data_IF_820376268896
#
_entry.id   IF_820376268896
#
_cell.length_a   1.000
_cell.length_b   1.000
_cell.length_c   1.000
_cell.angle_alpha   90.00
_cell.angle_beta   90.00
_cell.angle_gamma   90.00
#
_symmetry.space_group_name_H-M   'P 1'
#
loop_
_entity.id
_entity.type
_entity.pdbx_description
1 polymer ?
#
# COMPACT_ATOMS: atom_id res chain seq x y z
N UNK A 1 32.00 7.10 2.69
CA UNK A 1 31.69 6.23 2.30
C UNK A 1 30.07 6.17 2.97
N UNK A 2 29.54 6.65 4.10
CA UNK A 2 28.28 7.12 4.33
C UNK A 2 27.86 8.28 3.55
N UNK A 3 28.37 9.57 2.90
CA UNK A 3 28.12 9.96 2.82
C UNK A 3 27.25 10.11 1.01
N UNK A 4 28.02 8.84 0.20
CA UNK A 4 27.74 8.63 -0.98
C UNK A 4 26.92 7.51 -1.49
N UNK A 5 26.02 6.97 0.39
CA UNK A 5 25.36 6.23 0.18
C UNK A 5 24.06 7.22 0.61
N UNK A 6 24.19 7.97 1.31
CA UNK A 6 22.73 9.27 1.60
C UNK A 6 22.33 9.87 0.55
N UNK A 7 23.98 10.90 -0.19
CA UNK A 7 23.49 10.73 -1.61
C UNK A 7 22.73 10.44 -2.68
N UNK A 8 23.00 9.16 -2.75
CA UNK A 8 22.55 8.05 -3.39
C UNK A 8 21.14 7.63 -3.19
N UNK A 9 20.80 7.95 -1.80
CA UNK A 9 19.41 7.52 -1.45
C UNK A 9 18.33 8.96 -1.33
N UNK A 10 19.01 9.90 -1.44
CA UNK A 10 18.53 11.27 -1.72
C UNK A 10 18.15 11.08 -2.96
N UNK A 11 18.83 11.14 -4.29
CA UNK A 11 18.56 10.82 -5.74
C UNK A 11 17.51 10.05 -5.81
N UNK A 12 17.40 9.08 -5.27
CA UNK A 12 16.30 7.93 -5.88
C UNK A 12 15.15 8.59 -5.28
N UNK A 13 14.97 8.98 -4.43
CA UNK A 13 13.85 9.78 -4.03
C UNK A 13 13.58 10.63 -4.35
N UNK A 14 14.09 11.69 -5.00
CA UNK A 14 13.61 12.98 -5.99
C UNK A 14 12.81 12.07 -6.80
N UNK A 15 13.83 11.38 -7.57
CA UNK A 15 13.09 10.78 -9.11
C UNK A 15 11.43 9.67 -8.92
N UNK A 16 11.68 9.51 -7.65
CA UNK A 16 10.45 8.71 -7.49
C UNK A 16 9.08 10.06 -7.18
N UNK A 17 9.59 10.82 -6.49
CA UNK A 17 8.98 11.75 -6.05
C UNK A 17 8.37 12.78 -7.34
N UNK A 18 9.23 12.79 -7.76
CA UNK A 18 8.86 13.90 -9.11
C UNK A 18 8.21 12.50 -10.35
N UNK A 19 8.27 11.15 -10.51
CA UNK A 19 7.57 10.77 -10.93
C UNK A 19 5.79 10.66 -10.50
N UNK A 20 6.02 10.34 -8.73
CA UNK A 20 4.99 10.72 -8.36
C UNK A 20 4.02 11.87 -8.42
N UNK A 21 4.40 13.05 -8.09
CA UNK A 21 3.72 14.27 -8.71
C UNK A 21 3.43 14.38 -10.15
N UNK A 22 4.10 13.99 -11.30
CA UNK A 22 3.36 13.71 -12.53
C UNK A 22 2.41 13.01 -12.90
N UNK A 23 2.77 11.73 -12.21
CA UNK A 23 0.89 10.92 -12.35
C UNK A 23 0.04 11.53 -11.71
N UNK A 24 0.07 12.57 -11.21
CA UNK A 24 -1.01 13.20 -10.81
C UNK A 24 -1.43 14.43 -11.85
N UNK A 25 -0.93 14.48 -12.70
CA UNK A 25 -0.74 15.73 -13.75
C UNK A 25 -1.10 15.31 -15.16
N UNK A 26 -0.82 13.56 -15.64
CA UNK A 26 -0.76 13.56 -16.23
C UNK A 26 -0.82 11.46 -16.64
N UNK A 27 -1.34 10.65 -18.04
CA UNK A 27 -1.27 9.21 -17.33
C UNK A 27 0.04 9.01 -17.02
N UNK A 28 0.32 7.92 -16.86
CA UNK A 28 1.74 6.86 -16.27
C UNK A 28 2.10 6.64 -18.17
N UNK A 29 1.76 6.21 -19.07
CA UNK A 29 2.21 6.07 -20.44
C UNK A 29 2.93 7.58 -20.80
N UNK A 30 2.42 8.68 -21.13
CA UNK A 30 2.52 9.69 -21.44
C UNK A 30 3.79 10.36 -20.92
N UNK A 31 4.31 10.36 -19.30
CA UNK A 31 5.26 10.53 -18.54
C UNK A 31 6.64 9.87 -19.20
N UNK A 32 7.39 10.82 -19.79
CA UNK A 32 9.04 10.42 -20.15
C UNK A 32 9.69 10.33 -19.32
N UNK A 33 11.14 9.72 -19.44
CA UNK A 33 12.09 9.94 -18.27
C UNK A 33 13.03 11.29 -18.30
N UNK A 34 12.41 12.02 -19.42
CA UNK A 34 13.07 13.38 -19.98
C UNK A 34 12.19 14.22 -18.63
N UNK A 35 10.90 13.92 -18.56
CA UNK A 35 10.01 14.91 -17.79
C UNK A 35 9.74 14.46 -16.26
N UNK A 36 10.55 13.03 -15.90
CA UNK A 36 10.93 12.83 -14.26
C UNK A 36 11.77 13.66 -13.88
N UNK A 37 13.29 13.87 -15.17
CA UNK A 37 14.62 14.56 -14.59
C UNK A 37 14.53 15.72 -14.81
N UNK A 38 13.67 16.25 -15.71
CA UNK A 38 13.51 17.92 -15.63
C UNK A 38 12.69 18.03 -14.08
N UNK A 39 11.61 17.68 -13.80
CA UNK A 39 10.97 18.14 -12.75
C UNK A 39 12.10 17.48 -11.20
N UNK A 40 12.93 16.32 -11.37
CA UNK A 40 13.73 16.12 -9.87
C UNK A 40 14.91 16.75 -10.29
N UNK A 41 15.20 17.88 -11.19
CA UNK A 41 16.73 18.79 -11.06
C UNK A 41 17.27 18.58 -11.50
N UNK A 42 17.29 16.59 -12.55
CA UNK A 42 18.39 15.56 -12.38
C UNK A 42 18.98 15.68 -13.81
N UNK A 43 20.38 15.62 -13.83
CA UNK A 43 20.57 15.15 -15.80
C UNK A 43 19.86 13.05 -16.16
N UNK A 44 19.67 13.08 -17.34
CA UNK A 44 19.26 12.27 -17.68
C UNK A 44 20.27 10.66 -17.41
N UNK A 45 21.55 11.55 -17.41
CA UNK A 45 22.70 9.95 -17.09
C UNK A 45 22.65 9.72 -15.70
N UNK A 46 22.08 10.90 -14.99
CA UNK A 46 21.54 10.11 -13.17
C UNK A 46 20.63 9.07 -13.26
N UNK A 47 19.83 9.58 -13.69
CA UNK A 47 18.63 8.68 -13.69
C UNK A 47 19.24 7.53 -14.05
N UNK A 48 19.55 7.10 -15.50
CA UNK A 48 20.43 5.83 -15.62
C UNK A 48 21.23 5.08 -14.60
N UNK A 49 21.63 5.70 -14.07
CA UNK A 49 22.80 5.12 -13.03
C UNK A 49 21.65 4.14 -11.67
N UNK A 50 20.62 4.57 -11.71
CA UNK A 50 19.90 3.96 -11.02
C UNK A 50 18.63 3.18 -11.76
N UNK A 51 17.91 3.39 -12.55
CA UNK A 51 16.83 2.75 -13.37
C UNK A 51 17.21 2.69 -14.53
N UNK A 52 16.90 1.45 -15.32
CA UNK A 52 17.01 0.66 -16.51
C UNK A 52 16.13 1.63 -17.37
N UNK A 53 14.52 1.61 -16.90
CA UNK A 53 13.65 2.47 -17.40
C UNK A 53 12.93 2.66 -16.29
N UNK A 54 11.84 3.49 -16.52
CA UNK A 54 10.91 4.38 -15.69
C UNK A 54 9.25 3.28 -15.28
N UNK A 55 9.52 2.05 -15.58
CA UNK A 55 9.04 0.88 -15.22
C UNK A 55 9.40 0.16 -14.23
N UNK A 56 10.98 -0.03 -14.11
CA UNK A 56 11.97 -0.32 -13.15
C UNK A 56 11.65 0.69 -11.70
N UNK A 57 11.59 1.87 -11.89
CA UNK A 57 11.54 2.88 -10.79
C UNK A 57 9.74 2.76 -10.32
N UNK A 58 8.68 2.12 -10.73
CA UNK A 58 7.60 1.80 -10.37
C UNK A 58 7.54 0.88 -9.96
N UNK A 59 7.99 -0.10 -10.41
CA UNK A 59 7.96 -1.37 -9.65
C UNK A 59 8.66 -0.97 -8.24
N UNK A 60 9.81 -0.33 -7.81
CA UNK A 60 10.31 -0.17 -6.73
C UNK A 60 9.07 0.40 -5.66
N UNK A 61 8.55 1.78 -6.30
CA UNK A 61 8.00 2.55 -5.44
C UNK A 61 6.22 1.06 -5.30
N UNK A 62 5.95 0.73 -6.00
CA UNK A 62 4.80 -0.34 -5.60
C UNK A 62 5.36 -1.19 -4.61
N UNK A 63 6.89 -1.98 -4.70
CA UNK A 63 7.02 -3.11 -3.46
C UNK A 63 7.34 -2.29 -2.50
N UNK A 64 7.77 -0.89 -2.14
CA UNK A 64 8.04 -0.19 -1.48
C UNK A 64 6.71 0.23 -0.35
N UNK A 65 5.65 0.34 -1.26
CA UNK A 65 4.58 0.84 -0.54
C UNK A 65 3.76 -0.19 -0.40
N UNK A 66 4.26 -1.65 -0.79
CA UNK A 66 3.14 -2.51 -0.24
C UNK A 66 3.77 -3.06 0.62
N UNK A 67 5.12 -3.44 1.27
CA UNK A 67 6.05 -3.75 2.41
C UNK A 67 5.31 -2.53 3.26
N UNK A 68 5.63 -1.68 3.10
CA UNK A 68 5.13 0.02 4.46
C UNK A 68 4.12 -0.41 5.30
N UNK A 69 2.94 -0.77 4.11
CA UNK A 69 1.16 -0.84 4.41
C UNK A 69 1.84 -2.15 5.09
N UNK A 70 1.88 -3.49 4.92
CA UNK A 70 2.16 -4.95 5.54
C UNK A 70 2.80 -4.76 7.00
N UNK A 71 3.94 -4.04 6.78
CA UNK A 71 4.77 -3.65 8.30
C UNK A 71 4.11 -2.87 9.48
N UNK A 72 3.08 -2.19 8.89
CA UNK A 72 2.33 -1.21 9.82
C UNK A 72 1.38 -2.53 10.25
N UNK A 73 1.03 -3.00 9.90
CA UNK A 73 -0.31 -4.11 10.69
C UNK A 73 0.38 -5.28 10.54
N UNK A 74 1.35 -5.99 11.45
CA UNK A 74 1.52 -6.77 11.86
C UNK A 74 1.20 -8.31 12.85
N UNK A 75 -0.12 -7.40 13.18
CA UNK A 75 -0.91 -8.29 14.70
C UNK A 75 -2.46 -8.41 13.53
N UNK A 76 -2.79 -7.63 13.01
CA UNK A 76 -4.06 -7.42 12.32
C UNK A 76 -4.54 -8.77 11.53
N UNK A 77 -3.91 -9.63 11.28
CA UNK A 77 -4.20 -10.99 10.65
C UNK A 77 -4.53 -12.01 11.20
N UNK A 78 -4.11 -11.78 12.85
CA UNK A 78 -4.29 -12.97 13.89
C UNK A 78 -5.48 -12.08 14.99
N UNK A 79 -5.86 -11.43 14.70
CA UNK A 79 -7.25 -10.69 15.35
C UNK A 79 -8.73 -11.82 15.10
N UNK A 80 -9.33 -11.93 15.79
CA UNK A 80 -10.37 -12.99 16.10
C UNK A 80 -11.56 -12.38 17.05
N UNK A 81 -12.51 -12.74 17.08
CA UNK A 81 -13.60 -12.02 17.05
C UNK A 81 -13.46 -12.24 18.93
N UNK A 82 -12.86 -13.27 19.71
CA UNK A 82 -13.48 -13.50 21.24
C UNK A 82 -11.71 -12.91 21.92
N UNK A 83 -11.21 -12.10 20.45
CA UNK A 83 -9.88 -11.54 21.18
C UNK A 83 -9.77 -10.70 22.28
N UNK A 84 -8.85 -10.11 23.57
CA UNK A 84 -8.77 -9.27 24.36
C UNK A 84 -8.92 -7.75 24.02
N UNK A 85 -9.45 -7.22 24.71
CA UNK A 85 -9.51 -5.89 24.37
C UNK A 85 -7.95 -5.29 24.24
N UNK A 86 -7.07 -6.09 24.97
CA UNK A 86 -5.63 -5.13 24.49
C UNK A 86 -5.63 -5.98 22.84
N UNK A 87 -5.58 -6.96 22.51
CA UNK A 87 -5.31 -6.82 21.19
C UNK A 87 -6.17 -6.22 20.07
N UNK A 88 -7.65 -6.10 20.37
CA UNK A 88 -8.35 -4.92 19.79
C UNK A 88 -8.00 -3.69 20.01
N UNK A 89 -7.12 -3.50 20.27
CA UNK A 89 -6.41 -1.70 21.37
C UNK A 89 -5.44 -1.61 20.37
N UNK A 90 -4.74 -2.98 19.85
CA UNK A 90 -3.03 -2.89 19.27
C UNK A 90 -3.69 -2.95 17.90
N UNK A 91 -4.63 -4.10 17.20
CA UNK A 91 -4.85 -4.00 16.10
C UNK A 91 -5.74 -2.92 15.19
N UNK A 92 -6.19 -1.81 16.21
CA UNK A 92 -6.90 -0.51 16.28
C UNK A 92 -5.62 0.61 15.88
N UNK A 93 -4.40 0.63 16.85
CA UNK A 93 -3.70 1.30 16.70
C UNK A 93 -2.85 1.01 15.27
N UNK A 94 -2.72 0.03 14.60
CA UNK A 94 -1.87 -0.46 14.00
C UNK A 94 -2.60 0.20 12.62
N UNK A 95 -3.80 -0.09 12.34
CA UNK A 95 -5.18 0.07 11.36
C UNK A 95 -4.63 1.77 11.24
N UNK A 96 -5.24 2.11 12.42
CA UNK A 96 -4.78 3.53 12.23
C UNK A 96 -3.75 4.06 11.86
N UNK A 97 -2.21 3.96 12.05
CA UNK A 97 -1.28 4.01 11.39
C UNK A 97 -1.33 3.65 10.15
N UNK A 98 -1.45 2.78 9.43
CA UNK A 98 -1.82 1.84 7.93
C UNK A 98 -2.64 3.25 7.28
N UNK A 99 -4.21 3.73 8.05
CA UNK A 99 -4.64 4.67 7.20
C UNK A 99 -4.13 6.19 7.17
N UNK A 100 -3.28 6.23 8.53
CA UNK A 100 -2.11 7.59 8.41
C UNK A 100 -1.41 8.02 7.20
N UNK A 101 -0.44 6.68 7.51
CA UNK A 101 -0.09 6.25 6.17
C UNK A 101 -0.38 6.38 4.62
N UNK A 102 -1.07 6.17 4.52
CA UNK A 102 -2.22 6.04 3.38
C UNK A 102 -2.20 7.42 2.89
N UNK A 103 -3.24 7.93 3.94
CA UNK A 103 -3.47 9.51 4.04
C UNK A 103 -2.34 10.51 3.38
N UNK A 104 -1.28 10.35 4.10
CA UNK A 104 -0.20 10.82 4.18
C UNK A 104 0.92 10.76 2.62
N UNK A 105 0.59 9.54 2.05
CA UNK A 105 0.88 8.83 0.17
C UNK A 105 -0.48 8.89 -0.14
N UNK A 106 -1.41 10.17 -0.14
CA UNK A 106 -2.97 10.18 -0.66
C UNK A 106 -2.42 9.81 -2.21
N UNK A 107 -1.67 10.84 -2.86
CA UNK A 107 -1.38 11.01 -4.48
C UNK A 107 -0.77 9.72 -4.87
N UNK A 108 0.06 8.93 -4.34
CA UNK A 108 0.48 8.03 -4.70
C UNK A 108 -0.70 6.34 -4.51
N UNK A 109 -1.27 6.47 -3.59
CA UNK A 109 -1.80 5.39 -3.81
C UNK A 109 -3.51 5.76 -4.49
N UNK A 110 -3.89 7.03 -5.08
CA UNK A 110 -4.88 7.11 -5.92
C UNK A 110 -4.40 7.29 -7.18
N UNK A 111 -3.01 7.38 -7.38
CA UNK A 111 -2.11 7.08 -8.84
C UNK A 111 -2.15 5.14 -9.11
N UNK A 112 -1.78 4.47 -8.09
CA UNK A 112 -1.23 3.46 -7.99
C UNK A 112 -2.85 2.70 -8.10
N UNK A 113 -3.82 2.38 -7.37
CA UNK A 113 -5.12 2.42 -7.67
C UNK A 113 -6.19 2.84 -8.55
N UNK A 114 -5.55 3.84 -9.74
CA UNK A 114 -6.68 4.06 -10.44
C UNK A 114 -6.01 3.35 -12.27
N UNK A 115 -7.49 3.56 -13.28
CA UNK A 115 -7.02 3.14 -14.08
C UNK A 115 -5.68 4.06 -15.14
N UNK A 116 -5.31 4.75 -14.56
CA UNK A 116 -4.39 5.45 -15.29
C UNK A 116 -2.88 4.91 -14.83
N UNK A 117 -2.76 4.43 -13.37
CA UNK A 117 -1.75 3.49 -12.34
C UNK A 117 -1.38 2.25 -13.78
N UNK A 118 -0.33 1.32 -12.75
CA UNK A 118 -0.40 -0.04 -12.90
C UNK A 118 -1.23 -1.06 -12.96
N UNK A 119 -1.98 -1.53 -14.29
CA UNK A 119 -3.40 -2.10 -14.54
C UNK A 119 -3.52 -3.65 -13.01
N UNK A 120 -2.39 -4.17 -13.10
CA UNK A 120 -1.62 -5.14 -12.39
C UNK A 120 -1.53 -5.14 -10.51
N UNK A 121 -1.30 -3.39 -10.56
CA UNK A 121 -1.51 -3.22 -8.75
C UNK A 121 -2.16 -3.38 -7.99
N UNK A 122 -3.28 -3.53 -8.09
CA UNK A 122 -4.44 -3.72 -7.36
C UNK A 122 -4.15 -5.60 -7.35
N UNK A 123 -4.08 -6.22 -8.17
CA UNK A 123 -4.10 -7.33 -8.23
C UNK A 123 -2.84 -7.50 -7.03
N UNK A 124 -1.58 -7.12 -7.22
CA UNK A 124 -0.63 -7.43 -6.27
C UNK A 124 -0.93 -6.91 -4.99
N UNK A 125 -1.70 -5.85 -4.66
CA UNK A 125 -2.09 -5.84 -3.74
C UNK A 125 -2.78 -6.59 -3.02
N UNK A 126 -4.26 -7.35 -3.86
CA UNK A 126 -5.19 -8.28 -3.22
C UNK A 126 -4.09 -9.55 -2.61
N UNK A 127 -2.85 -9.92 -3.55
CA UNK A 127 -2.23 -10.97 -3.67
C UNK A 127 -1.59 -10.78 -1.90
N UNK A 128 -1.39 -9.42 -1.70
CA UNK A 128 -0.09 -9.30 -0.78
C UNK A 128 -1.06 -9.59 0.64
N UNK A 129 -2.24 -8.85 0.74
CA UNK A 129 -3.32 -9.28 1.85
C UNK A 129 -3.97 -10.32 1.52
N UNK A 130 -3.98 -10.77 1.12
CA UNK A 130 -4.48 -12.38 0.91
C UNK A 130 -3.27 -13.44 1.90
N UNK A 131 -2.38 -13.13 1.07
CA UNK A 131 -0.95 -13.85 1.48
C UNK A 131 -0.84 -13.65 3.20
N UNK A 132 -0.95 -12.48 3.66
CA UNK A 132 -0.87 -12.05 4.94
C UNK A 132 -1.91 -12.54 5.80
N UNK A 133 -3.18 -12.71 5.37
CA UNK A 133 -4.04 -13.03 6.25
C UNK A 133 -3.86 -14.35 6.15
N UNK A 134 -3.36 -15.08 5.17
CA UNK A 134 -3.21 -16.74 5.11
C UNK A 134 -2.49 -16.90 6.62
N UNK A 135 -1.71 -16.39 6.22
CA UNK A 135 -0.66 -16.53 7.50
C UNK A 135 -1.18 -16.23 8.82
N UNK A 136 -1.55 -15.55 9.07
CA UNK A 136 -1.95 -15.11 10.14
C UNK A 136 -3.12 -16.16 10.54
N UNK A 137 -3.94 -16.14 9.91
CA UNK A 137 -5.23 -17.48 9.95
C UNK A 137 -4.61 -18.89 10.40
N UNK A 138 -3.64 -18.97 9.96
CA UNK A 138 -2.82 -20.46 10.19
C UNK A 138 -2.26 -20.56 11.52
N UNK A 139 -1.80 -19.25 12.18
CA UNK A 139 -1.95 -19.19 13.56
C UNK A 139 -2.45 -19.50 14.26
N UNK A 140 -3.44 -19.22 13.91
CA UNK A 140 -4.72 -18.67 15.05
C UNK A 140 -5.20 -20.29 14.93
N UNK A 141 -5.17 -21.49 14.00
CA UNK A 141 -6.15 -22.21 13.80
C UNK A 141 -7.28 -22.22 12.81
N UNK A 142 -7.40 -21.15 11.98
CA UNK A 142 -8.73 -20.66 11.77
C UNK A 142 -8.32 -21.57 9.81
N UNK A 143 -9.72 -21.81 9.62
CA UNK A 143 -10.22 -21.90 8.13
C UNK A 143 -9.24 -21.78 7.21
N UNK A 144 -8.16 -22.20 6.09
CA UNK A 144 -7.38 -22.44 5.38
C UNK A 144 -7.97 -22.75 4.06
N UNK A 145 -9.70 -23.36 4.06
CA UNK A 145 -10.08 -24.46 3.07
C UNK A 145 -10.17 -23.11 1.82
N UNK A 146 -10.38 -23.93 0.64
CA UNK A 146 -11.11 -23.16 -0.40
C UNK A 146 -11.71 -21.90 -0.30
N UNK A 147 -13.01 -22.90 0.77
CA UNK A 147 -13.87 -21.10 1.06
C UNK A 147 -13.53 -20.32 1.64
N UNK A 148 -12.22 -20.65 3.01
CA UNK A 148 -11.91 -19.47 3.62
C UNK A 148 -11.14 -18.69 2.66
N UNK A 149 -10.73 -19.01 1.80
CA UNK A 149 -9.96 -18.30 0.64
C UNK A 149 -10.46 -17.59 -0.32
N UNK A 150 -11.70 -18.19 -0.83
CA UNK A 150 -12.65 -17.44 -1.31
C UNK A 150 -13.43 -16.04 -0.60
N UNK A 151 -13.20 -16.19 0.81
CA UNK A 151 -13.80 -15.26 1.34
C UNK A 151 -12.50 -14.37 1.84
N UNK A 152 -11.44 -14.82 2.15
CA UNK A 152 -9.86 -13.77 2.20
C UNK A 152 -9.93 -12.67 0.83
N UNK A 153 -10.50 -13.38 -0.69
CA UNK A 153 -9.93 -12.44 -1.66
C UNK A 153 -11.11 -11.67 -1.83
N UNK A 154 -12.58 -12.17 -1.14
CA UNK A 154 -13.50 -11.22 -0.99
C UNK A 154 -12.82 -10.03 -0.37
N UNK A 155 -13.14 -10.13 0.67
CA UNK A 155 -12.35 -8.88 1.60
C UNK A 155 -11.42 -7.95 1.44
N UNK A 156 -10.26 -8.98 0.87
CA UNK A 156 -9.61 -7.96 0.15
C UNK A 156 -9.79 -6.54 -0.85
N UNK A 157 -10.30 -7.40 -1.75
CA UNK A 157 -10.66 -6.54 -2.42
C UNK A 157 -11.72 -5.46 -1.93
N UNK A 158 -12.73 -5.92 -0.71
CA UNK A 158 -13.82 -4.80 -0.85
C UNK A 158 -12.91 -3.90 0.51
N UNK A 159 -11.66 -4.22 1.35
CA UNK A 159 -10.63 -3.80 2.02
C UNK A 159 -10.09 -2.20 0.97
N UNK A 160 -9.55 -2.69 0.21
CA UNK A 160 -8.59 -1.83 -0.70
C UNK A 160 -9.22 -0.89 -1.87
N UNK A 161 -10.99 -1.27 -1.32
CA UNK A 161 -11.38 -0.57 -2.17
C UNK A 161 -12.13 0.68 -1.25
N UNK A 162 -12.54 0.22 -0.39
CA UNK A 162 -12.48 0.96 1.23
C UNK A 162 -11.50 2.21 1.12
N UNK A 163 -10.68 2.10 1.49
CA UNK A 163 -9.26 3.10 1.50
C UNK A 163 -9.24 3.53 0.42
N UNK A 164 -9.61 2.95 -0.39
CA UNK A 164 -9.41 4.06 -1.92
C UNK A 164 -10.88 5.37 -1.72
N UNK A 165 -11.71 4.37 -1.59
CA UNK A 165 -13.24 5.56 -2.01
C UNK A 165 -12.91 6.35 -0.75
N UNK A 166 -12.66 6.24 0.65
CA UNK A 166 -11.84 7.09 1.57
C UNK A 166 -10.81 8.01 1.57
N UNK A 167 -10.01 7.10 0.90
CA UNK A 167 -8.61 8.46 0.15
C UNK A 167 -9.55 9.43 -0.82
N UNK A 168 -10.40 9.15 -1.64
CA UNK A 168 -11.26 10.41 -2.99
C UNK A 168 -11.79 10.72 -2.11
N UNK A 169 -13.11 10.36 -0.94
CA UNK A 169 -14.51 11.33 -0.74
C UNK A 169 -14.31 11.45 0.90
N UNK A 170 -13.33 10.46 1.76
CA UNK A 170 -13.67 10.46 3.10
C UNK A 170 -13.30 11.81 3.50
N UNK A 171 -14.64 12.01 4.49
CA UNK A 171 -14.64 13.12 5.20
C UNK A 171 -14.36 12.45 6.93
N UNK A 172 -14.18 10.89 7.18
CA UNK A 172 -13.72 10.59 8.35
C UNK A 172 -12.53 10.73 8.43
N UNK A 173 -12.14 10.46 9.87
CA UNK A 173 -10.54 10.40 10.05
C UNK A 173 -10.15 8.85 9.89
N UNK A 174 -8.81 9.23 10.30
CA UNK A 174 -8.24 7.64 9.85
C UNK A 174 -8.32 6.68 11.08
N UNK A 175 -8.61 7.26 12.31
CA UNK A 175 -9.15 6.53 13.61
C UNK A 175 -10.49 5.96 13.27
N UNK A 176 -11.77 6.43 12.24
CA UNK A 176 -12.64 6.01 12.09
C UNK A 176 -13.03 5.04 10.99
N UNK A 177 -12.19 5.02 10.06
CA UNK A 177 -11.84 4.21 9.26
C UNK A 177 -11.47 3.50 9.59
N UNK A 178 -10.19 3.16 10.50
CA UNK A 178 -9.34 1.95 11.03
C UNK A 178 -10.43 0.83 11.81
N UNK A 179 -11.22 1.82 12.65
CA UNK A 179 -12.64 0.93 13.32
C UNK A 179 -13.43 0.58 12.64
N UNK A 180 -13.95 0.71 11.99
CA UNK A 180 -15.23 0.50 10.33
C UNK A 180 -14.19 -0.92 9.86
N UNK A 181 -12.75 -0.63 9.25
CA UNK A 181 -12.45 -1.90 8.44
C UNK A 181 -11.60 -2.79 9.76
N UNK A 182 -11.83 -2.71 10.89
CA UNK A 182 -11.53 -3.63 11.73
C UNK A 182 -12.88 -4.54 12.87
N UNK A 183 -14.01 -3.79 12.77
CA UNK A 183 -15.34 -4.38 12.50
C UNK A 183 -15.19 -5.29 11.42
N UNK A 184 -15.16 -5.16 10.44
CA UNK A 184 -15.50 -6.10 9.26
C UNK A 184 -14.32 -7.05 9.51
N UNK A 185 -13.26 -7.04 9.60
CA UNK A 185 -11.89 -7.87 9.70
C UNK A 185 -12.67 -9.18 10.91
N UNK A 186 -13.53 -8.78 11.85
CA UNK A 186 -14.02 -9.36 13.13
C UNK A 186 -14.85 -10.25 12.38
N UNK A 187 -15.87 -10.00 11.88
CA UNK A 187 -16.75 -10.49 11.11
C UNK A 187 -16.73 -11.68 9.96
N UNK A 188 -16.00 -11.27 9.22
CA UNK A 188 -15.68 -11.97 8.22
C UNK A 188 -14.50 -13.01 8.29
N UNK A 189 -13.33 -12.74 9.42
CA UNK A 189 -12.88 -14.09 9.76
C UNK A 189 -13.40 -14.78 10.93
N UNK A 190 -14.58 -14.78 11.27
CA UNK A 190 -15.59 -15.70 12.29
C UNK A 190 -16.29 -16.69 11.95
N UNK A 191 -15.74 -17.34 11.39
CA UNK A 191 -15.96 -18.41 11.12
C UNK A 191 -15.23 -19.76 10.61
#
# INVERSE_FOLDING_TARGET
MAENLEKRSRTRRLLKNALIELCGEKPYYDITILDICGRAGVYRSTFYRYYEAKDDMLREIEYEYIEDTRNLTPTLWSYHADASPEMYEQCLRELTADMEYHREHRKLCQFLLSPAGDIVFHAKMVESVVTTAKKGLRKTGADVSPDGMNRAIFFANGFIATIHEWLKNGSSSAQEIAAFLLSMIAQFLQI
#
